data_IF_152660483471
#
_entry.id   IF_152660483471
#
_cell.length_a   1.000
_cell.length_b   1.000
_cell.length_c   1.000
_cell.angle_alpha   90.00
_cell.angle_beta   90.00
_cell.angle_gamma   90.00
#
_symmetry.space_group_name_H-M   'P 1'
#
loop_
_entity.id
_entity.type
_entity.pdbx_description
1 polymer ?
#
# COMPACT_ATOMS: atom_id res chain seq x y z
N UNK A 1 -16.02 33.70 -8.06
CA UNK A 1 -16.86 32.73 -8.17
C UNK A 1 -18.44 33.03 -7.68
N UNK A 2 -19.37 33.08 -8.26
CA UNK A 2 -20.46 33.99 -7.67
C UNK A 2 -21.81 33.45 -8.60
N UNK A 3 -21.70 33.09 -9.55
CA UNK A 3 -23.02 32.86 -10.49
C UNK A 3 -23.60 31.80 -10.75
N UNK A 4 -23.44 30.94 -9.52
CA UNK A 4 -23.78 29.27 -9.90
C UNK A 4 -25.38 29.14 -9.21
N UNK A 5 -25.60 30.13 -7.95
CA UNK A 5 -27.19 30.16 -7.61
C UNK A 5 -28.44 31.16 -7.99
N UNK A 6 -27.67 31.89 -8.96
CA UNK A 6 -29.45 32.57 -9.50
C UNK A 6 -29.28 32.60 -10.91
N UNK A 7 -28.45 31.11 -11.67
CA UNK A 7 -29.20 30.53 -12.86
C UNK A 7 -30.06 29.67 -12.84
N UNK A 8 -30.67 29.05 -13.68
CA UNK A 8 -32.37 28.41 -13.50
C UNK A 8 -31.41 27.09 -13.32
N UNK A 9 -32.47 26.18 -12.72
CA UNK A 9 -31.62 25.15 -12.21
C UNK A 9 -31.29 23.83 -13.90
N UNK A 10 -32.00 24.26 -15.00
CA UNK A 10 -31.34 23.49 -15.95
C UNK A 10 -29.58 24.17 -16.46
N UNK A 11 -29.56 25.47 -16.37
CA UNK A 11 -28.17 25.88 -16.16
C UNK A 11 -27.18 25.35 -15.84
N UNK A 12 -27.53 25.37 -14.31
CA UNK A 12 -26.53 24.44 -13.73
C UNK A 12 -26.70 23.35 -13.73
N UNK A 13 -27.59 22.28 -14.25
CA UNK A 13 -27.51 20.92 -14.53
C UNK A 13 -26.53 20.61 -15.91
N UNK A 14 -26.78 21.30 -16.80
CA UNK A 14 -25.89 21.62 -17.98
C UNK A 14 -24.50 22.24 -18.03
N UNK A 15 -24.36 22.77 -17.23
CA UNK A 15 -23.06 23.74 -17.27
C UNK A 15 -21.91 23.04 -16.34
N UNK A 16 -22.45 22.41 -15.23
CA UNK A 16 -21.77 22.06 -13.81
C UNK A 16 -22.05 20.63 -13.27
N UNK A 17 -23.56 20.17 -13.16
CA UNK A 17 -23.45 18.54 -12.79
C UNK A 17 -23.13 17.90 -14.30
N UNK A 18 -23.67 17.93 -15.29
CA UNK A 18 -23.46 16.93 -16.35
C UNK A 18 -21.92 16.91 -16.43
N UNK A 19 -21.33 17.98 -16.71
CA UNK A 19 -19.76 17.64 -17.04
C UNK A 19 -19.05 17.39 -16.02
N UNK A 20 -19.31 17.58 -14.95
CA UNK A 20 -19.18 17.03 -13.44
C UNK A 20 -18.80 15.27 -13.68
N UNK A 21 -20.42 14.56 -13.95
CA UNK A 21 -20.77 13.15 -14.28
C UNK A 21 -20.29 13.00 -15.04
N UNK A 22 -20.43 13.35 -16.39
CA UNK A 22 -19.50 13.08 -17.00
C UNK A 22 -17.88 12.51 -17.17
N UNK A 23 -17.16 13.66 -16.49
CA UNK A 23 -16.01 13.34 -16.29
C UNK A 23 -15.56 12.12 -14.99
N UNK A 24 -16.55 12.28 -14.23
CA UNK A 24 -16.58 11.43 -13.26
C UNK A 24 -16.78 9.61 -13.85
N UNK A 25 -17.80 9.82 -14.46
CA UNK A 25 -17.88 8.52 -15.55
C UNK A 25 -16.76 8.23 -16.76
N UNK A 26 -15.90 9.20 -16.99
CA UNK A 26 -14.95 8.74 -18.29
C UNK A 26 -13.76 8.53 -17.15
N UNK A 27 -13.66 9.08 -16.40
CA UNK A 27 -12.81 8.38 -14.94
C UNK A 27 -12.59 7.58 -14.30
N UNK A 28 -14.13 6.83 -14.12
CA UNK A 28 -14.09 5.47 -13.25
C UNK A 28 -14.80 4.84 -14.49
N UNK A 29 -13.94 4.79 -15.48
CA UNK A 29 -14.81 3.98 -16.85
C UNK A 29 -13.91 2.69 -16.59
N UNK A 30 -12.41 2.91 -16.27
CA UNK A 30 -12.15 1.33 -15.89
C UNK A 30 -12.29 0.89 -14.89
N UNK A 31 -12.99 1.29 -14.09
CA UNK A 31 -13.37 0.57 -12.84
C UNK A 31 -15.30 -0.20 -13.38
N UNK A 32 -15.87 0.88 -13.65
CA UNK A 32 -16.66 0.27 -14.74
C UNK A 32 -16.88 -0.87 -15.25
N UNK A 33 -15.38 -0.60 -16.59
CA UNK A 33 -15.26 -1.81 -17.39
C UNK A 33 -15.27 -2.96 -16.84
N UNK A 34 -14.26 -3.02 -15.87
CA UNK A 34 -14.04 -4.15 -14.91
C UNK A 34 -15.50 -4.67 -14.38
N UNK A 35 -15.92 -4.12 -13.00
CA UNK A 35 -17.56 -4.60 -12.90
C UNK A 35 -18.19 -5.10 -13.75
N UNK A 36 -18.38 -4.79 -14.86
CA UNK A 36 -18.99 -5.70 -16.29
C UNK A 36 -18.47 -6.52 -16.93
N UNK A 37 -17.15 -6.72 -16.79
CA UNK A 37 -16.33 -7.74 -17.69
C UNK A 37 -15.85 -9.42 -17.05
N UNK A 38 -15.80 -8.70 -16.10
CA UNK A 38 -15.17 -9.92 -14.66
C UNK A 38 -15.61 -9.45 -13.45
N UNK A 39 -17.05 -9.75 -13.12
CA UNK A 39 -17.75 -9.18 -11.74
C UNK A 39 -17.32 -9.82 -10.35
N UNK A 40 -16.61 -11.31 -10.51
CA UNK A 40 -16.44 -11.86 -9.84
C UNK A 40 -15.23 -11.76 -9.05
N UNK A 41 -14.08 -11.69 -9.93
CA UNK A 41 -12.60 -10.81 -9.83
C UNK A 41 -12.90 -9.50 -9.13
N UNK A 42 -13.45 -8.44 -9.73
CA UNK A 42 -14.01 -7.13 -9.28
C UNK A 42 -14.17 -7.34 -7.92
N UNK A 43 -15.34 -7.94 -7.01
CA UNK A 43 -15.61 -8.12 -5.83
C UNK A 43 -14.79 -8.87 -5.17
N UNK A 44 -13.96 -10.04 -5.48
CA UNK A 44 -12.80 -10.56 -4.86
C UNK A 44 -12.03 -9.44 -4.25
N UNK A 45 -11.40 -8.63 -5.62
CA UNK A 45 -10.23 -7.80 -5.62
C UNK A 45 -10.44 -6.38 -4.33
N UNK A 46 -11.81 -6.12 -4.40
CA UNK A 46 -12.48 -5.23 -3.92
C UNK A 46 -12.71 -5.37 -1.99
N UNK A 47 -13.43 -6.74 -1.77
CA UNK A 47 -14.39 -6.97 -1.11
C UNK A 47 -13.74 -7.66 -0.22
N UNK A 48 -13.67 -9.31 -1.08
CA UNK A 48 -13.17 -10.70 -0.32
C UNK A 48 -11.94 -10.26 -0.06
N UNK A 49 -11.24 -10.10 -1.02
CA UNK A 49 -9.42 -9.79 -0.20
C UNK A 49 -9.10 -9.35 1.30
N UNK A 50 -10.61 -7.86 0.75
CA UNK A 50 -9.64 -7.62 2.39
C UNK A 50 -10.37 -7.77 4.21
N UNK A 51 -11.67 -8.89 3.72
CA UNK A 51 -12.05 -9.74 4.91
C UNK A 51 -11.42 -11.17 4.95
N UNK A 52 -10.11 -11.94 3.83
CA UNK A 52 -9.09 -13.00 4.43
C UNK A 52 -7.96 -12.02 4.68
N UNK A 53 -7.91 -10.94 4.77
CA UNK A 53 -6.66 -10.25 5.46
C UNK A 53 -7.01 -9.84 6.60
N UNK A 54 -8.33 -9.97 7.50
CA UNK A 54 -8.93 -9.30 8.67
C UNK A 54 -8.48 -11.56 8.86
N UNK A 55 -8.78 -12.31 8.22
CA UNK A 55 -9.02 -13.44 8.95
C UNK A 55 -7.67 -13.93 9.15
N UNK A 56 -6.65 -13.85 8.18
CA UNK A 56 -5.09 -14.09 8.45
C UNK A 56 -4.34 -13.17 10.12
N UNK A 57 -4.82 -11.51 9.84
CA UNK A 57 -4.65 -11.28 10.75
C UNK A 57 -5.26 -11.13 12.67
N UNK A 58 -6.45 -12.36 12.57
CA UNK A 58 -6.62 -13.21 13.77
C UNK A 58 -6.51 -14.27 13.99
N UNK A 59 -5.85 -15.11 12.78
CA UNK A 59 -5.07 -16.18 12.81
C UNK A 59 -3.75 -16.03 14.11
N UNK A 60 -3.30 -17.15 14.26
CA UNK A 60 -2.10 -17.25 15.30
C UNK A 60 -0.81 -16.52 14.22
N UNK A 61 -0.48 -16.50 13.18
CA UNK A 61 0.61 -16.37 12.56
C UNK A 61 0.52 -15.18 12.22
N UNK A 62 -0.91 -14.89 12.15
CA UNK A 62 -0.46 -12.72 11.76
C UNK A 62 -1.26 -12.06 13.02
N UNK A 63 -1.57 -12.80 14.23
CA UNK A 63 -1.10 -12.24 15.62
C UNK A 63 -0.14 -11.60 16.12
N UNK A 64 1.02 -11.92 15.67
CA UNK A 64 1.96 -11.39 16.08
C UNK A 64 2.36 -10.10 16.19
N UNK A 65 1.94 -9.33 15.33
CA UNK A 65 1.76 -7.84 15.01
C UNK A 65 0.82 -7.13 16.08
N UNK A 66 0.72 -6.03 16.15
CA UNK A 66 -0.11 -5.16 17.01
C UNK A 66 -1.11 -4.20 16.30
N UNK A 67 -1.98 -4.81 15.58
CA UNK A 67 -2.71 -4.22 14.45
C UNK A 67 -3.90 -3.36 15.34
N UNK A 68 -4.55 -2.56 14.99
CA UNK A 68 -5.54 -1.66 14.94
C UNK A 68 -7.04 -2.63 14.16
N UNK A 69 -7.57 -3.48 14.93
CA UNK A 69 -8.60 -4.08 14.62
C UNK A 69 -10.18 -3.86 14.94
N UNK A 70 -10.21 -3.26 16.08
CA UNK A 70 -10.98 -2.88 16.49
C UNK A 70 -11.39 -1.42 16.92
N UNK A 71 -12.83 -0.69 16.81
CA UNK A 71 -13.00 0.91 16.79
C UNK A 71 -11.99 1.34 17.66
N UNK A 72 -12.40 0.88 18.84
CA UNK A 72 -11.49 1.80 20.04
C UNK A 72 -9.78 1.39 20.02
N UNK A 73 -9.03 0.43 19.13
CA UNK A 73 -8.07 0.87 18.71
C UNK A 73 -7.43 1.55 17.73
N UNK A 74 -8.81 1.41 16.15
CA UNK A 74 -8.05 2.33 15.53
C UNK A 74 -8.57 3.71 16.68
N UNK A 75 -9.73 4.37 16.75
CA UNK A 75 -9.62 5.52 17.40
C UNK A 75 -8.22 5.74 18.59
N UNK A 76 -7.77 5.00 19.17
CA UNK A 76 -6.12 5.31 19.98
C UNK A 76 -4.90 5.31 18.72
N UNK A 77 -5.18 4.96 17.77
CA UNK A 77 -4.16 4.51 16.85
C UNK A 77 -4.22 6.10 16.28
N UNK A 78 -5.33 6.21 15.43
CA UNK A 78 -5.27 7.72 15.02
C UNK A 78 -5.35 8.74 15.68
N UNK A 79 -5.56 8.74 17.28
CA UNK A 79 -5.55 9.78 17.90
C UNK A 79 -3.75 10.19 18.22
N UNK A 80 -3.15 8.75 18.42
CA UNK A 80 -1.29 9.02 18.36
C UNK A 80 -1.24 9.48 16.64
N UNK A 81 -1.60 8.61 15.68
CA UNK A 81 -0.84 9.75 14.39
C UNK A 81 -1.45 11.09 14.17
N UNK A 82 -2.53 11.53 14.98
CA UNK A 82 -3.01 12.94 14.70
C UNK A 82 -2.26 13.73 15.66
N UNK A 83 -1.71 13.21 16.77
CA UNK A 83 -0.93 13.80 17.81
C UNK A 83 0.18 13.63 17.56
N UNK A 84 1.15 13.66 16.13
CA UNK A 84 2.14 13.54 15.71
C UNK A 84 2.71 14.40 14.98
N UNK A 85 3.90 15.19 14.90
CA UNK A 85 4.48 15.62 13.79
C UNK A 85 3.09 16.82 13.37
N UNK A 86 3.64 17.39 12.24
CA UNK A 86 3.05 18.31 11.35
C UNK A 86 1.19 18.23 11.66
N UNK A 87 0.43 17.18 12.08
CA UNK A 87 -0.49 16.75 12.06
C UNK A 87 -1.30 17.50 12.91
N UNK A 88 -0.67 17.51 14.29
CA UNK A 88 -1.49 18.43 15.75
C UNK A 88 -1.91 19.72 14.95
N UNK A 89 -0.19 20.41 14.22
CA UNK A 89 -0.85 21.64 13.80
C UNK A 89 -1.47 21.84 12.55
N UNK A 90 -1.50 20.75 11.95
CA UNK A 90 -3.19 20.88 10.99
C UNK A 90 -3.85 20.70 11.50
N UNK A 91 -4.46 19.97 12.31
CA UNK A 91 -5.25 19.92 13.25
C UNK A 91 -5.80 21.27 14.21
N UNK A 92 -5.20 21.42 14.99
CA UNK A 92 -5.67 22.77 15.90
C UNK A 92 -5.13 23.64 14.89
N UNK A 93 -5.04 24.22 13.33
CA UNK A 93 -5.07 25.17 12.74
C UNK A 93 -6.65 24.88 12.51
N UNK A 94 -7.04 24.18 11.65
CA UNK A 94 -7.99 23.67 11.15
C UNK A 94 -8.99 24.06 12.18
N UNK A 95 -9.32 23.16 13.18
CA UNK A 95 -10.14 23.75 14.19
C UNK A 95 -9.96 25.25 14.29
N UNK A 96 -9.29 25.96 14.96
CA UNK A 96 -9.12 27.20 14.99
C UNK A 96 -9.80 28.32 14.34
N UNK A 97 -9.54 27.72 12.68
CA UNK A 97 -10.17 28.54 11.62
C UNK A 97 -11.81 28.12 11.79
N UNK A 98 -12.49 26.66 11.75
CA UNK A 98 -13.58 26.61 11.58
C UNK A 98 -14.05 27.66 13.29
N UNK A 99 -13.92 27.40 14.16
CA UNK A 99 -14.44 28.01 15.54
C UNK A 99 -14.17 29.61 15.02
N UNK A 100 -13.71 30.00 14.36
CA UNK A 100 -13.30 31.73 14.36
C UNK A 100 -14.61 32.38 13.35
N UNK A 101 -14.43 30.96 11.88
CA UNK A 101 -15.66 30.80 11.06
C UNK A 101 -17.14 31.07 11.69
N UNK A 102 -16.99 30.22 12.79
CA UNK A 102 -18.51 29.93 13.42
C UNK A 102 -18.83 31.63 14.06
N UNK A 103 -17.72 32.01 14.89
CA UNK A 103 -17.86 33.16 15.73
C UNK A 103 -18.02 34.09 14.94
N UNK A 104 -18.21 34.23 13.51
CA UNK A 104 -18.10 35.68 13.05
C UNK A 104 -19.71 36.18 12.75
N UNK A 105 -19.91 37.02 12.91
CA UNK A 105 -21.50 37.45 13.12
C UNK A 105 -22.04 37.12 11.33
N UNK A 106 -23.66 36.50 11.56
CA UNK A 106 -24.20 36.48 10.28
C UNK A 106 -23.98 35.00 10.39
N UNK A 107 -22.83 34.21 11.04
CA UNK A 107 -22.76 32.67 10.68
C UNK A 107 -24.06 31.47 10.93
N UNK A 108 -24.57 31.91 11.80
CA UNK A 108 -25.99 31.45 12.21
C UNK A 108 -27.56 31.74 11.12
N UNK A 109 -26.75 32.81 10.09
CA UNK A 109 -27.96 33.17 9.41
C UNK A 109 -28.14 32.05 7.92
N UNK A 110 -29.28 31.75 7.40
CA UNK A 110 -29.41 30.53 6.77
C UNK A 110 -29.17 31.19 5.45
N UNK A 111 -29.15 31.98 5.02
CA UNK A 111 -29.11 33.19 4.16
C UNK A 111 -27.66 33.41 3.56
N UNK A 112 -26.63 33.15 4.58
CA UNK A 112 -25.50 33.66 4.35
C UNK A 112 -25.07 32.35 4.62
N UNK A 113 -25.57 31.29 4.82
CA UNK A 113 -24.99 29.67 4.63
C UNK A 113 -25.12 29.25 3.52
N UNK A 114 -26.38 29.46 2.86
CA UNK A 114 -26.30 28.96 0.98
C UNK A 114 -25.65 29.78 0.68
N UNK A 115 -24.95 31.05 0.84
CA UNK A 115 -23.94 32.02 -0.53
C UNK A 115 -22.43 31.14 0.01
N UNK A 116 -22.35 30.42 0.97
CA UNK A 116 -21.10 29.64 1.18
C UNK A 116 -20.97 28.09 1.31
N UNK A 117 -21.25 27.80 -0.37
CA UNK A 117 -21.25 26.24 -0.42
C UNK A 117 -20.01 25.42 -0.61
N UNK A 118 -18.56 26.11 -0.55
CA UNK A 118 -17.55 25.79 -0.69
C UNK A 118 -17.16 25.37 0.67
N UNK A 119 -17.91 26.09 1.99
CA UNK A 119 -17.10 25.03 3.00
C UNK A 119 -18.04 24.43 3.79
N UNK A 120 -19.26 24.42 3.41
CA UNK A 120 -20.52 23.11 3.63
C UNK A 120 -20.04 21.91 2.76
N UNK A 121 -19.22 22.12 1.72
CA UNK A 121 -18.78 20.76 0.74
C UNK A 121 -17.38 20.26 1.14
N UNK A 122 -16.45 21.68 1.60
CA UNK A 122 -15.45 21.14 2.53
C UNK A 122 -15.71 20.23 4.01
N UNK A 123 -16.77 20.85 4.72
CA UNK A 123 -17.12 19.96 5.87
C UNK A 123 -17.61 18.58 5.39
N UNK A 124 -18.36 18.32 4.27
CA UNK A 124 -18.94 16.80 4.01
C UNK A 124 -18.11 16.06 3.37
N UNK A 125 -16.88 16.64 2.55
CA UNK A 125 -15.64 16.37 2.27
C UNK A 125 -14.49 15.72 3.30
N UNK A 126 -14.32 16.36 4.24
CA UNK A 126 -13.70 16.17 5.76
C UNK A 126 -14.70 15.29 6.15
N UNK A 127 -15.58 15.48 6.54
CA UNK A 127 -16.52 14.27 7.36
C UNK A 127 -16.49 12.69 6.35
N UNK A 128 -16.46 12.80 5.56
CA UNK A 128 -16.70 11.52 4.77
C UNK A 128 -14.99 10.90 4.37
N UNK A 129 -14.03 11.78 4.03
CA UNK A 129 -12.83 11.13 4.65
C UNK A 129 -12.61 10.72 5.69
N UNK A 130 -12.87 11.25 6.95
CA UNK A 130 -12.89 10.68 8.33
C UNK A 130 -13.82 9.28 8.34
N UNK A 131 -15.01 9.51 7.69
CA UNK A 131 -15.84 8.03 7.80
C UNK A 131 -14.80 6.89 7.07
N UNK A 132 -14.51 7.07 5.70
CA UNK A 132 -13.55 6.15 4.83
C UNK A 132 -12.49 5.82 5.28
N UNK A 133 -11.63 6.61 6.37
CA UNK A 133 -10.43 6.68 7.04
C UNK A 133 -10.65 5.49 8.08
N UNK A 134 -11.68 4.85 8.75
CA UNK A 134 -11.95 3.81 9.91
C UNK A 134 -13.08 2.74 9.28
N UNK A 135 -13.27 2.80 7.83
CA UNK A 135 -13.95 1.27 7.52
C UNK A 135 -13.14 0.37 7.43
N UNK A 136 -11.70 0.50 6.84
CA UNK A 136 -10.75 -0.68 6.77
C UNK A 136 -10.08 -1.14 7.75
N UNK A 137 -10.09 -1.97 8.10
CA UNK A 137 -9.56 -2.97 9.22
C UNK A 137 -7.86 -4.00 8.71
N UNK A 138 -7.32 -4.13 8.96
CA UNK A 138 -6.82 -2.70 10.47
C UNK A 138 -6.33 -1.06 9.62
N UNK A 139 -6.60 -0.60 10.67
CA UNK A 139 -6.42 0.92 10.45
C UNK A 139 -4.31 0.76 10.07
N UNK A 140 -4.51 1.35 9.22
CA UNK A 140 -3.13 1.84 8.78
C UNK A 140 -2.58 3.25 8.76
N UNK A 141 -1.50 3.75 8.91
CA UNK A 141 -1.29 5.67 8.70
C UNK A 141 -1.73 5.83 7.15
N UNK A 142 -1.35 5.69 6.15
CA UNK A 142 -2.08 5.53 5.05
C UNK A 142 -3.54 5.83 4.58
N UNK A 143 -4.20 5.35 5.78
CA UNK A 143 -6.23 5.60 5.41
C UNK A 143 -6.56 6.90 6.10
N UNK A 144 -5.40 7.56 6.60
CA UNK A 144 -5.67 9.43 7.64
C UNK A 144 -5.35 9.95 6.68
N UNK A 145 -4.50 9.83 5.51
CA UNK A 145 -4.15 10.88 4.72
C UNK A 145 -5.28 12.00 4.17
N UNK A 146 -6.56 11.07 3.30
CA UNK A 146 -7.44 11.52 2.93
C UNK A 146 -8.21 12.83 3.95
N UNK A 147 -8.22 12.39 5.09
CA UNK A 147 -8.89 13.30 6.36
C UNK A 147 -7.97 14.41 6.40
N UNK A 148 -6.61 14.01 6.64
CA UNK A 148 -5.92 15.10 7.07
C UNK A 148 -5.77 16.28 5.75
N UNK A 149 -5.39 15.77 4.45
CA UNK A 149 -6.01 17.02 3.31
C UNK A 149 -7.33 17.45 3.51
N UNK A 150 -8.46 16.92 3.56
CA UNK A 150 -9.72 17.54 3.58
C UNK A 150 -9.43 18.40 4.73
N UNK A 151 -8.79 18.46 6.08
CA UNK A 151 -8.19 19.43 7.37
C UNK A 151 -7.98 20.42 6.84
N UNK A 152 -7.24 20.62 5.62
CA UNK A 152 -6.16 21.32 5.18
C UNK A 152 -7.51 22.43 4.57
N UNK A 153 -8.05 21.79 3.60
CA UNK A 153 -9.21 21.83 2.46
C UNK A 153 -10.25 22.67 3.19
N UNK A 154 -10.83 22.02 4.27
CA UNK A 154 -11.81 22.73 5.13
C UNK A 154 -11.00 23.43 6.03
N UNK A 155 -10.15 23.99 6.66
CA UNK A 155 -8.86 25.20 7.06
C UNK A 155 -8.84 26.09 6.14
N UNK A 156 -8.96 26.12 4.95
CA UNK A 156 -8.63 26.98 4.04
C UNK A 156 -9.82 27.88 3.61
N UNK A 157 -10.80 26.66 3.20
CA UNK A 157 -12.86 27.03 3.26
C UNK A 157 -12.67 28.24 4.54
N UNK A 158 -12.88 27.75 5.73
CA UNK A 158 -13.15 28.53 6.99
C UNK A 158 -11.95 29.93 6.97
N UNK A 159 -10.90 29.98 6.63
CA UNK A 159 -9.79 31.01 6.84
C UNK A 159 -10.55 32.03 5.48
N UNK A 160 -10.81 31.39 4.46
CA UNK A 160 -11.65 32.41 3.55
C UNK A 160 -13.30 32.92 3.95
N UNK A 161 -14.23 32.59 4.97
CA UNK A 161 -14.47 33.56 5.51
C UNK A 161 -14.59 34.19 6.54
N UNK A 162 -13.98 34.39 6.89
CA UNK A 162 -13.16 35.79 7.79
C UNK A 162 -13.32 36.84 7.60
N UNK A 163 -13.38 37.86 8.38
CA UNK A 163 -13.19 39.18 7.49
C UNK A 163 -12.05 39.38 7.63
N UNK A 164 -11.64 40.65 7.37
CA UNK A 164 -9.97 41.57 6.86
C UNK A 164 -9.40 41.50 8.60
N UNK A 165 -10.04 41.49 9.66
CA UNK A 165 -9.48 41.94 10.99
C UNK A 165 -8.80 40.23 11.32
N UNK A 166 -9.48 39.28 11.35
CA UNK A 166 -9.77 38.08 12.06
C UNK A 166 -8.80 37.15 11.03
N UNK A 167 -8.75 37.72 9.70
CA UNK A 167 -7.87 37.07 9.39
C UNK A 167 -6.35 37.41 9.12
N UNK A 168 -6.11 38.72 9.07
CA UNK A 168 -4.75 39.05 9.44
C UNK A 168 -4.06 38.62 10.57
N UNK A 169 -4.77 38.56 11.96
CA UNK A 169 -4.46 37.41 13.05
C UNK A 169 -4.24 36.15 12.46
N UNK A 170 -5.18 35.52 12.21
CA UNK A 170 -4.91 34.28 11.52
C UNK A 170 -3.99 33.76 10.44
N UNK A 171 -3.55 34.62 9.81
CA UNK A 171 -2.39 34.72 8.77
C UNK A 171 -1.09 34.15 10.04
N UNK A 172 -0.94 35.87 10.60
CA UNK A 172 -0.10 35.73 11.73
C UNK A 172 0.47 34.31 11.88
N UNK A 173 -0.84 33.84 12.79
CA UNK A 173 -0.89 32.76 13.47
C UNK A 173 -0.52 31.51 12.67
N UNK A 174 -0.99 31.39 11.42
CA UNK A 174 -0.65 30.28 10.37
C UNK A 174 0.89 30.09 10.39
N UNK A 175 1.42 31.29 10.16
CA UNK A 175 2.79 31.43 9.37
C UNK A 175 3.78 31.07 10.87
N UNK A 176 3.01 31.38 12.01
CA UNK A 176 4.38 31.47 12.98
C UNK A 176 4.09 29.72 13.61
N UNK A 177 2.82 29.11 13.11
CA UNK A 177 2.76 27.61 13.44
C UNK A 177 3.12 26.64 12.47
N UNK A 178 3.50 27.32 11.37
CA UNK A 178 4.35 26.89 10.17
C UNK A 178 5.56 26.84 10.20
N UNK A 179 5.97 28.35 10.95
CA UNK A 179 7.75 28.25 11.26
C UNK A 179 8.34 27.23 12.35
N UNK A 180 7.00 26.86 13.14
CA UNK A 180 7.05 25.74 14.23
C UNK A 180 6.89 24.65 14.00
N UNK A 181 6.06 24.45 12.67
CA UNK A 181 6.11 23.15 12.26
C UNK A 181 7.59 22.45 11.46
N UNK A 182 7.84 23.67 10.83
CA UNK A 182 9.66 23.04 10.26
C UNK A 182 10.55 23.37 11.07
N UNK A 183 10.60 23.93 12.10
CA UNK A 183 11.54 24.26 13.37
C UNK A 183 11.66 22.75 14.00
N UNK A 184 10.12 22.06 14.19
CA UNK A 184 9.90 20.97 15.14
C UNK A 184 9.54 19.48 14.25
N UNK A 185 9.53 19.88 13.09
CA UNK A 185 9.89 18.73 12.33
C UNK A 185 10.98 17.85 12.76
N UNK A 186 10.72 16.40 13.19
CA UNK A 186 11.63 15.45 13.75
C UNK A 186 12.84 16.02 12.98
N UNK A 187 13.95 16.67 14.15
CA UNK A 187 15.29 16.75 13.39
C UNK A 187 16.02 15.93 13.22
N UNK A 188 15.75 14.50 14.03
CA UNK A 188 16.02 13.02 13.84
C UNK A 188 15.56 12.46 12.08
N UNK A 189 14.77 13.08 11.83
CA UNK A 189 13.78 12.03 10.37
C UNK A 189 14.78 13.14 9.31
N UNK A 190 14.99 14.43 9.42
CA UNK A 190 15.96 15.44 8.64
C UNK A 190 17.69 14.79 8.84
N UNK A 191 17.85 14.48 9.82
CA UNK A 191 19.17 14.27 10.02
C UNK A 191 19.32 12.36 9.54
N UNK A 192 18.46 12.11 9.82
CA UNK A 192 18.14 10.20 8.93
C UNK A 192 18.72 10.45 7.75
N UNK A 193 17.89 11.13 7.43
CA UNK A 193 17.34 10.97 5.71
C UNK A 193 18.51 12.05 4.67
N UNK A 194 19.11 13.15 5.18
CA UNK A 194 19.22 14.01 4.42
C UNK A 194 21.20 13.37 4.04
N UNK A 195 21.04 12.72 4.97
CA UNK A 195 22.75 12.10 4.47
C UNK A 195 22.76 10.95 3.23
N UNK A 196 21.46 10.41 3.32
CA UNK A 196 21.16 9.74 2.47
C UNK A 196 21.03 10.17 0.99
N UNK A 197 20.62 11.68 0.71
CA UNK A 197 20.49 12.32 -0.24
C UNK A 197 21.41 12.53 -0.92
N UNK A 198 23.47 12.34 -0.07
CA UNK A 198 24.27 12.65 -0.46
C UNK A 198 24.86 11.27 -1.00
N UNK A 199 24.70 10.63 -0.02
CA UNK A 199 25.12 8.83 -0.48
C UNK A 199 24.24 7.91 -1.04
N UNK A 200 24.85 8.19 -2.35
CA UNK A 200 24.14 7.22 -3.66
C UNK A 200 24.31 5.67 -2.97
N UNK A 201 25.01 5.04 -2.34
CA UNK A 201 24.63 3.62 -1.99
C UNK A 201 23.71 3.56 -1.21
N UNK A 202 22.99 4.14 -0.35
CA UNK A 202 22.21 4.43 0.60
C UNK A 202 20.97 4.44 -0.30
N UNK A 203 20.95 4.73 -1.42
CA UNK A 203 19.58 4.37 -2.45
C UNK A 203 18.88 3.27 -2.56
N UNK A 204 17.59 3.27 -2.24
CA UNK A 204 16.92 2.06 -2.64
C UNK A 204 17.05 1.74 -3.65
N UNK A 205 17.04 1.84 -4.80
CA UNK A 205 17.38 1.47 -6.44
C UNK A 205 18.39 1.00 -6.75
N UNK A 206 19.81 1.69 -5.77
CA UNK A 206 21.07 1.16 -5.57
C UNK A 206 21.21 -0.22 -4.99
N UNK A 207 20.65 -0.53 -3.85
CA UNK A 207 20.71 -1.48 -2.92
C UNK A 207 20.27 -3.01 -3.82
N UNK A 208 18.78 -2.46 -4.29
CA UNK A 208 18.42 -3.52 -5.40
C UNK A 208 18.98 -3.63 -6.31
N UNK A 209 19.66 -2.81 -7.54
CA UNK A 209 20.48 -3.23 -8.00
C UNK A 209 21.47 -4.12 -7.57
N UNK A 210 22.50 -3.74 -6.47
CA UNK A 210 23.44 -4.73 -6.32
C UNK A 210 23.25 -5.90 -5.63
N UNK A 211 21.92 -5.70 -4.91
CA UNK A 211 21.51 -7.11 -4.72
C UNK A 211 20.92 -8.30 -5.51
N UNK A 212 20.80 -7.58 -6.79
CA UNK A 212 20.27 -8.51 -7.74
C UNK A 212 21.34 -9.27 -8.54
N UNK A 213 22.87 -7.85 -8.81
CA UNK A 213 23.92 -8.42 -9.38
C UNK A 213 24.36 -9.55 -8.60
N UNK A 214 24.28 -9.51 -7.48
CA UNK A 214 24.96 -10.78 -6.42
C UNK A 214 24.14 -11.99 -6.36
N UNK A 215 22.67 -11.96 -6.86
CA UNK A 215 21.76 -12.76 -6.74
C UNK A 215 22.26 -13.50 -8.17
N UNK A 216 21.82 -12.92 -9.61
CA UNK A 216 22.63 -13.10 -11.15
C UNK A 216 24.14 -13.91 -10.68
N UNK A 217 25.12 -13.32 -9.91
CA UNK A 217 26.15 -13.79 -9.74
C UNK A 217 26.53 -15.45 -9.59
N UNK A 218 25.17 -15.77 -8.50
CA UNK A 218 25.33 -16.44 -7.40
C UNK A 218 24.99 -17.94 -8.30
N UNK A 219 23.28 -17.52 -9.10
CA UNK A 219 22.74 -18.23 -10.16
C UNK A 219 23.70 -18.77 -11.45
N UNK A 220 24.47 -18.05 -11.81
CA UNK A 220 25.35 -18.26 -12.72
C UNK A 220 26.56 -19.48 -12.13
N UNK A 221 27.06 -18.94 -10.98
CA UNK A 221 28.05 -20.01 -10.49
C UNK A 221 27.07 -21.71 -10.18
N UNK A 222 25.90 -21.22 -10.05
CA UNK A 222 25.49 -22.57 -9.67
C UNK A 222 25.01 -23.39 -11.18
N UNK A 223 24.77 -22.42 -12.30
CA UNK A 223 24.85 -23.03 -13.75
C UNK A 223 23.83 -22.84 -14.14
N UNK A 224 22.78 -21.77 -13.52
CA UNK A 224 21.69 -21.17 -14.04
C UNK A 224 21.52 -20.12 -14.69
N UNK A 225 21.82 -19.53 -16.03
CA UNK A 225 21.97 -18.41 -16.78
C UNK A 225 20.97 -18.03 -17.74
N UNK A 226 19.92 -18.96 -17.86
CA UNK A 226 18.76 -18.87 -18.76
C UNK A 226 17.48 -17.79 -18.01
N UNK A 227 17.22 -16.61 -18.91
CA UNK A 227 16.14 -15.70 -17.96
C UNK A 227 15.24 -16.65 -17.98
N UNK A 228 14.87 -17.87 -18.48
CA UNK A 228 13.47 -18.08 -18.69
C UNK A 228 13.76 -19.18 -17.10
N UNK A 229 14.64 -19.01 -16.12
CA UNK A 229 15.05 -19.66 -14.69
C UNK A 229 14.01 -19.42 -14.09
N UNK A 230 13.20 -20.20 -13.29
CA UNK A 230 12.70 -19.76 -12.63
C UNK A 230 12.85 -19.78 -10.88
N UNK A 231 13.03 -18.40 -9.95
CA UNK A 231 13.49 -18.45 -8.20
C UNK A 231 11.51 -18.23 -8.18
N UNK A 232 11.47 -18.92 -7.14
CA UNK A 232 10.38 -18.76 -5.88
C UNK A 232 10.95 -18.04 -5.20
N UNK A 233 9.65 -16.96 -4.71
CA UNK A 233 10.17 -15.85 -4.02
C UNK A 233 8.93 -15.03 -3.61
N UNK A 234 8.45 -14.88 -2.32
CA UNK A 234 7.37 -13.86 -1.92
C UNK A 234 7.56 -12.36 -2.30
N UNK A 235 9.06 -11.97 -2.74
CA UNK A 235 9.42 -10.71 -2.73
C UNK A 235 10.29 -10.47 -4.37
N UNK A 236 9.41 -10.50 -5.61
CA UNK A 236 10.17 -10.59 -6.94
C UNK A 236 11.22 -9.69 -7.22
N UNK A 237 11.53 -8.60 -6.81
CA UNK A 237 11.97 -7.37 -6.81
C UNK A 237 13.74 -7.59 -7.44
N UNK A 238 13.85 -8.65 -6.58
CA UNK A 238 15.54 -9.23 -7.23
C UNK A 238 15.71 -9.77 -8.22
N UNK A 239 15.09 -11.05 -8.21
CA UNK A 239 14.67 -11.75 -9.34
C UNK A 239 14.55 -11.53 -10.91
N UNK A 240 13.54 -10.45 -10.42
CA UNK A 240 13.57 -9.77 -12.19
C UNK A 240 14.51 -8.86 -12.40
N UNK A 241 14.97 -7.98 -11.20
CA UNK A 241 15.81 -6.82 -11.87
C UNK A 241 17.14 -7.67 -11.73
N UNK A 242 17.66 -9.08 -11.29
CA UNK A 242 18.39 -9.99 -11.90
C UNK A 242 18.42 -11.13 -13.24
N UNK A 243 16.81 -10.53 -13.54
CA UNK A 243 16.58 -11.20 -15.00
C UNK A 243 16.17 -12.34 -15.25
N UNK A 244 15.44 -13.02 -13.84
CA UNK A 244 15.26 -14.26 -14.19
C UNK A 244 13.65 -14.08 -13.87
N UNK A 245 12.88 -15.25 -14.49
CA UNK A 245 11.80 -15.53 -14.33
C UNK A 245 11.35 -15.66 -12.99
N UNK A 246 9.82 -15.59 -12.56
CA UNK A 246 8.97 -15.52 -11.12
C UNK A 246 7.94 -17.03 -11.57
N UNK A 247 7.64 -17.38 -10.39
CA UNK A 247 6.12 -17.99 -10.79
C UNK A 247 5.23 -16.93 -10.50
N UNK A 248 4.14 -16.67 -11.67
CA UNK A 248 2.91 -15.90 -11.76
C UNK A 248 2.21 -15.84 -10.02
N UNK A 249 1.73 -17.17 -9.61
CA UNK A 249 1.40 -17.55 -8.37
C UNK A 249 1.73 -16.87 -7.19
N UNK A 250 3.48 -16.46 -7.38
CA UNK A 250 4.09 -15.94 -6.31
C UNK A 250 4.35 -14.73 -6.36
N UNK A 251 3.58 -14.12 -7.57
CA UNK A 251 4.11 -12.65 -8.10
C UNK A 251 3.70 -11.30 -7.30
N UNK A 252 2.39 -11.78 -6.90
CA UNK A 252 1.73 -10.92 -5.74
C UNK A 252 2.50 -10.42 -4.03
N UNK A 253 3.46 -11.46 -4.14
CA UNK A 253 4.54 -11.51 -2.83
C UNK A 253 3.53 -12.45 -1.91
N UNK A 254 3.62 -11.79 -0.40
CA UNK A 254 2.47 -12.07 0.47
C UNK A 254 1.26 -11.67 0.60
N UNK A 255 1.10 -11.59 -0.32
CA UNK A 255 -0.27 -10.28 0.12
C UNK A 255 -1.08 -11.43 0.15
N UNK A 256 -1.73 -12.19 -1.31
CA UNK A 256 -2.36 -12.88 -1.42
C UNK A 256 -2.08 -13.94 -1.14
N UNK A 257 -0.71 -14.52 -1.12
CA UNK A 257 -0.29 -15.64 -0.87
C UNK A 257 -1.10 -16.37 1.06
N UNK A 258 -0.57 -15.23 1.88
CA UNK A 258 -1.45 -15.46 3.15
C UNK A 258 -2.71 -15.62 3.23
N UNK A 259 -3.51 -14.87 2.10
CA UNK A 259 -4.73 -15.09 1.97
C UNK A 259 -4.99 -16.10 1.27
N UNK A 260 -4.76 -17.26 0.91
CA UNK A 260 -4.90 -18.29 -0.28
C UNK A 260 -5.64 -19.73 0.85
N UNK A 261 -5.34 -19.57 2.14
CA UNK A 261 -5.47 -20.38 3.11
C UNK A 261 -6.93 -20.03 3.74
N UNK A 262 -7.54 -18.48 2.99
CA UNK A 262 -8.83 -18.19 3.49
C UNK A 262 -9.85 -18.37 1.95
N UNK A 263 -9.42 -18.77 1.31
CA UNK A 263 -10.11 -19.15 -0.17
C UNK A 263 -10.47 -20.85 -0.45
N UNK A 264 -11.58 -21.01 -1.56
CA UNK A 264 -11.45 -22.29 -1.41
C UNK A 264 -10.59 -22.89 -2.15
N UNK A 265 -10.49 -24.18 -2.79
CA UNK A 265 -9.27 -24.45 -3.67
C UNK A 265 -9.81 -23.96 -4.97
N UNK A 266 -11.58 -24.50 -5.53
CA UNK A 266 -12.09 -23.19 -6.77
C UNK A 266 -11.80 -22.05 -6.84
N UNK A 267 -11.61 -21.28 -5.70
CA UNK A 267 -11.11 -19.97 -6.02
C UNK A 267 -9.74 -19.76 -6.00
N UNK A 268 -8.72 -20.15 -5.37
CA UNK A 268 -7.31 -20.83 -5.60
C UNK A 268 -7.00 -20.55 -6.77
N UNK A 269 -7.98 -21.94 -7.83
CA UNK A 269 -7.58 -21.94 -8.97
C UNK A 269 -7.91 -21.15 -9.82
N UNK A 270 -9.36 -20.19 -9.67
CA UNK A 270 -9.46 -19.29 -10.12
C UNK A 270 -8.51 -18.00 -10.36
N UNK A 271 -7.96 -17.83 -9.27
CA UNK A 271 -7.09 -16.61 -9.25
C UNK A 271 -5.86 -16.76 -8.85
N UNK A 272 -5.38 -17.59 -9.65
CA UNK A 272 -3.73 -18.20 -9.48
C UNK A 272 -3.02 -18.05 -8.34
N UNK A 273 -3.11 -18.71 -7.23
CA UNK A 273 -3.59 -18.35 -6.02
C UNK A 273 -2.70 -19.56 -5.36
N UNK A 274 -1.13 -19.56 -5.09
CA UNK A 274 -0.81 -20.38 -3.90
C UNK A 274 -1.34 -19.81 -2.23
N UNK A 275 -1.05 -20.85 -1.00
CA UNK A 275 -1.05 -20.45 0.12
C UNK A 275 -0.48 -21.47 0.78
N UNK A 276 -0.19 -21.15 1.97
CA UNK A 276 0.77 -21.69 2.95
C UNK A 276 0.71 -22.98 3.02
N UNK A 277 -0.46 -23.68 2.76
CA UNK A 277 -0.64 -25.26 2.85
C UNK A 277 -0.68 -25.59 1.80
N UNK A 278 -0.74 -24.86 0.63
CA UNK A 278 -0.66 -25.94 -1.06
C UNK A 278 0.78 -25.32 -1.17
N UNK A 279 1.76 -24.51 -0.67
CA UNK A 279 2.92 -24.18 -1.49
C UNK A 279 3.95 -24.99 -1.57
N UNK A 280 4.14 -26.59 -0.86
CA UNK A 280 4.90 -27.19 -0.34
C UNK A 280 5.00 -28.25 -1.68
N UNK A 281 3.72 -28.60 -2.23
CA UNK A 281 2.93 -29.67 -3.22
C UNK A 281 3.65 -28.46 -4.26
N UNK A 282 2.96 -27.39 -4.60
CA UNK A 282 3.61 -26.55 -5.83
C UNK A 282 4.89 -26.52 -6.20
N UNK A 283 5.86 -26.13 -5.00
CA UNK A 283 7.24 -26.21 -4.78
C UNK A 283 8.12 -27.61 -5.50
N UNK A 284 7.19 -28.51 -4.78
CA UNK A 284 7.69 -30.18 -4.86
C UNK A 284 7.19 -30.77 -6.68
N UNK A 285 6.35 -30.01 -7.40
CA UNK A 285 5.56 -30.25 -8.38
C UNK A 285 6.98 -29.62 -9.31
N UNK A 286 7.12 -28.18 -9.26
CA UNK A 286 7.94 -27.41 -9.85
C UNK A 286 9.23 -27.50 -9.59
N UNK A 287 9.95 -27.73 -9.02
CA UNK A 287 11.00 -27.73 -8.61
C UNK A 287 11.87 -26.43 -8.81
N UNK A 288 12.07 -25.36 -8.33
CA UNK A 288 12.51 -23.79 -8.65
C UNK A 288 13.87 -23.89 -8.66
N UNK A 289 14.73 -23.55 -9.81
CA UNK A 289 16.23 -23.63 -9.63
C UNK A 289 17.02 -23.02 -7.86
N UNK A 290 16.08 -21.68 -7.64
CA UNK A 290 16.73 -21.40 -6.27
C UNK A 290 14.93 -21.01 -5.57
N UNK A 291 15.05 -20.62 -4.39
CA UNK A 291 14.43 -20.39 -3.45
C UNK A 291 14.87 -18.56 -2.62
N UNK A 292 14.17 -17.63 -2.84
CA UNK A 292 14.71 -16.57 -2.51
C UNK A 292 13.85 -15.99 -1.54
N UNK A 293 14.15 -15.79 0.07
CA UNK A 293 13.48 -15.87 1.06
C UNK A 293 14.57 -14.32 2.23
N UNK A 294 14.09 -14.23 3.21
CA UNK A 294 14.59 -12.98 3.93
C UNK A 294 14.63 -11.69 3.59
N UNK A 295 12.98 -11.42 2.85
CA UNK A 295 12.70 -10.04 2.72
C UNK A 295 12.01 -9.38 3.73
N UNK A 296 11.65 -10.28 4.76
CA UNK A 296 11.05 -9.84 5.86
C UNK A 296 11.11 -9.96 6.99
N UNK A 297 11.45 -8.90 7.84
CA UNK A 297 12.16 -9.33 9.51
C UNK A 297 11.49 -10.15 10.38
N UNK A 298 12.38 -11.41 11.06
CA UNK A 298 11.69 -11.88 12.06
C UNK A 298 11.01 -11.09 12.94
N UNK A 299 10.56 -10.29 13.49
CA UNK A 299 9.85 -9.58 14.20
C UNK A 299 8.21 -9.26 13.78
N UNK A 300 8.78 -9.50 12.25
CA UNK A 300 7.26 -9.16 11.42
C UNK A 300 6.23 -10.49 11.38
N UNK A 301 4.94 -10.06 11.28
CA UNK A 301 4.03 -11.55 10.49
C UNK A 301 4.31 -11.68 9.35
N UNK A 302 4.89 -11.11 8.53
CA UNK A 302 5.18 -11.19 7.28
C UNK A 302 6.36 -12.66 7.27
N UNK A 303 7.19 -12.36 8.09
CA UNK A 303 8.47 -13.49 8.02
C UNK A 303 7.44 -15.22 8.05
N UNK A 304 6.63 -15.52 8.75
CA UNK A 304 5.79 -16.29 9.00
C UNK A 304 5.45 -17.01 7.71
N UNK A 305 5.20 -15.91 6.45
CA UNK A 305 4.75 -16.42 5.55
C UNK A 305 5.98 -16.98 4.19
N UNK A 306 7.24 -16.51 4.73
CA UNK A 306 8.34 -17.34 3.82
C UNK A 306 8.89 -18.93 4.71
N UNK A 307 8.39 -19.16 6.01
CA UNK A 307 8.84 -20.42 6.49
C UNK A 307 8.35 -21.35 5.68
N UNK A 308 7.38 -21.96 5.56
CA UNK A 308 7.15 -22.89 4.20
C UNK A 308 8.37 -23.16 3.09
N UNK A 309 8.42 -21.75 2.48
CA UNK A 309 9.42 -21.95 1.51
C UNK A 309 10.85 -22.27 2.13
N UNK A 310 11.34 -21.29 3.42
CA UNK A 310 12.61 -22.05 3.28
C UNK A 310 12.55 -23.80 4.62
N UNK A 311 11.38 -24.12 4.77
CA UNK A 311 10.79 -25.47 5.07
C UNK A 311 11.68 -26.57 3.53
N UNK A 312 10.72 -25.86 3.04
CA UNK A 312 11.32 -26.65 1.31
C UNK A 312 12.21 -26.74 0.87
N UNK A 313 12.86 -26.07 0.70
CA UNK A 313 13.94 -25.32 0.39
C UNK A 313 15.45 -26.30 1.03
N UNK A 314 15.19 -26.44 2.62
CA UNK A 314 16.15 -26.77 3.46
C UNK A 314 15.85 -28.85 3.48
N UNK A 315 14.45 -29.26 3.60
CA UNK A 315 13.89 -30.50 3.37
C UNK A 315 14.67 -31.66 2.20
N UNK A 316 14.87 -30.49 0.59
CA UNK A 316 15.16 -30.63 -0.71
C UNK A 316 16.23 -30.40 -1.04
N UNK A 317 17.37 -30.14 -0.09
CA UNK A 317 18.63 -30.47 -0.01
C UNK A 317 19.18 -28.64 -0.36
N UNK A 318 18.67 -27.78 -0.96
CA UNK A 318 18.84 -26.30 -1.86
C UNK A 318 20.19 -25.93 -1.04
N UNK A 319 21.16 -25.64 -1.35
CA UNK A 319 22.46 -24.65 -0.69
C UNK A 319 21.82 -23.55 -0.37
N UNK A 320 21.89 -23.26 0.69
CA UNK A 320 21.72 -22.01 1.46
C UNK A 320 22.73 -21.00 1.11
N UNK A 321 22.61 -19.87 0.87
CA UNK A 321 23.89 -18.56 0.37
C UNK A 321 22.86 -17.42 0.96
N UNK A 322 23.87 -16.38 1.52
CA UNK A 322 24.02 -15.30 1.96
C UNK A 322 24.17 -14.75 1.22
N UNK A 323 22.84 -13.71 0.68
CA UNK A 323 24.07 -12.34 -0.23
C UNK A 323 24.61 -11.39 0.26
N UNK A 324 23.59 -10.93 1.74
CA UNK A 324 24.46 -9.74 1.94
C UNK A 324 22.99 -8.76 2.59
N UNK A 325 22.78 -7.98 3.36
CA UNK A 325 21.56 -7.43 3.60
C UNK A 325 20.88 -6.51 2.57
N UNK A 326 20.62 -6.88 1.46
CA UNK A 326 20.04 -6.38 0.47
C UNK A 326 18.27 -6.29 0.63
N UNK A 327 17.62 -4.93 0.12
CA UNK A 327 15.89 -5.09 0.65
C UNK A 327 15.55 -5.89 -1.02
N UNK A 328 14.66 -6.71 -0.57
CA UNK A 328 13.75 -7.42 -1.31
C UNK A 328 14.57 -9.32 -1.38
N UNK A 329 15.35 -9.76 -0.02
CA UNK A 329 15.87 -11.24 0.32
C UNK A 329 17.25 -11.14 0.10
N UNK A 330 17.73 -11.70 1.39
CA UNK A 330 18.93 -11.88 1.89
C UNK A 330 19.25 -13.23 1.59
N UNK A 331 18.69 -14.16 1.81
CA UNK A 331 19.38 -15.84 1.62
C UNK A 331 18.51 -16.39 0.07
N UNK A 332 19.52 -16.76 -0.19
CA UNK A 332 19.40 -17.89 -1.75
C UNK A 332 19.57 -18.95 -0.92
N UNK A 333 18.31 -20.37 -1.08
CA UNK A 333 18.38 -21.75 -1.37
C UNK A 333 18.46 -21.54 -2.48
N UNK A 334 19.90 -22.40 -3.54
CA UNK A 334 20.13 -23.22 -4.20
C UNK A 334 19.96 -24.16 -4.88
N UNK A 335 18.86 -24.67 -5.82
CA UNK A 335 19.01 -25.71 -5.96
C UNK A 335 20.41 -26.95 -6.31
N UNK A 336 20.36 -27.83 -5.71
CA UNK A 336 22.02 -27.90 -6.20
C UNK A 336 22.33 -28.84 -7.78
N UNK A 337 23.06 -28.17 -8.32
CA UNK A 337 23.33 -28.82 -9.94
C UNK A 337 23.12 -30.33 -9.84
N UNK A 338 21.98 -30.97 -10.11
CA UNK A 338 22.25 -32.61 -10.42
C UNK A 338 23.52 -32.69 -11.05
N UNK A 339 24.16 -33.33 -10.28
CA UNK A 339 25.45 -34.23 -10.77
C UNK A 339 25.29 -34.02 -12.16
N UNK A 340 25.99 -33.96 -12.83
CA UNK A 340 26.32 -33.90 -14.81
C UNK A 340 26.16 -35.42 -14.49
N UNK A 341 25.32 -36.01 -15.04
CA UNK A 341 25.38 -37.69 -15.16
C UNK A 341 26.28 -37.50 -16.26
N UNK A 342 27.19 -38.53 -15.73
CA UNK A 342 28.68 -38.61 -16.73
C UNK A 342 28.49 -39.50 -18.28
N UNK A 343 27.34 -39.01 -18.37
CA UNK A 343 26.10 -39.81 -19.65
C UNK A 343 25.18 -38.42 -20.64
N UNK A 344 25.57 -37.47 -19.93
CA UNK A 344 25.26 -36.35 -20.87
C UNK A 344 23.80 -36.52 -21.81
N UNK A 345 22.80 -36.89 -20.97
CA UNK A 345 21.38 -37.07 -21.37
C UNK A 345 20.47 -36.31 -20.68
N UNK A 346 19.83 -34.92 -21.29
CA UNK A 346 19.20 -33.97 -20.90
C UNK A 346 17.57 -35.05 -21.44
N UNK A 347 17.02 -34.66 -20.49
CA UNK A 347 15.82 -35.34 -19.88
C UNK A 347 14.83 -34.37 -21.07
N UNK A 348 14.46 -34.00 -22.30
CA UNK A 348 13.62 -33.66 -22.93
C UNK A 348 13.06 -34.46 -23.53
N UNK A 349 12.03 -35.54 -22.90
CA UNK A 349 10.97 -35.51 -24.36
C UNK A 349 10.06 -36.19 -23.27
N UNK A 350 8.84 -35.47 -22.61
CA UNK A 350 7.90 -36.57 -22.55
C UNK A 350 7.09 -35.02 -22.02
N UNK A 351 6.40 -35.25 -23.41
CA UNK A 351 4.96 -34.39 -23.64
C UNK A 351 4.00 -35.83 -24.20
N UNK A 352 3.02 -35.22 -22.94
CA UNK A 352 1.83 -36.19 -23.03
C UNK A 352 1.19 -35.74 -24.39
N UNK A 353 0.86 -36.33 -25.73
CA UNK A 353 -0.29 -35.99 -26.51
C UNK A 353 -1.69 -37.02 -26.15
N UNK A 354 -2.62 -36.58 -25.92
CA UNK A 354 -3.79 -36.44 -25.90
C UNK A 354 -4.75 -35.23 -25.91
#
# INVERSE_FOLDING_TARGET
>A
MILAFRRPLANNLMNILLPFAAGGLIAGFPTLFYVVRDFESFMFNNLYYFESQIEFRRSAEGSVGVYAMTLKEKLAYAQRIWAQGPNVIIMVCTSAAVIAAAMTPGFRDRQVQLRRPAFGLAILAFIGATVMSFQVTPMWPQYLIPQMVMAIVLGAAAFGTLDASARRYATSTLVATALVAVLTMPTARLTVHLPKMFDRDQWTGVAVHRGAAELRRQMRIAGFDDPATRIATLAPILPLEAGFSIFNELASGPFFYRSGNFMTAEQRAQFNVVSMDTIEDFLTEHRPAAVLVGAYEPTRPEYFTEVPLIRFAEEAGYRRVDLGPFPGGNILYLRPAAAIDAHGQTDVDRSPGA
#
